data_IF_959775675781
#
_entry.id   IF_959775675781
#
_cell.length_a   1.000
_cell.length_b   1.000
_cell.length_c   1.000
_cell.angle_alpha   90.00
_cell.angle_beta   90.00
_cell.angle_gamma   90.00
#
_symmetry.space_group_name_H-M   'P 1'
#
loop_
_entity.id
_entity.type
_entity.pdbx_description
1 polymer ?
#
# COMPACT_ATOMS: atom_id res chain seq x y z
N UNK A 1 69.44 24.87 -37.15
CA UNK A 1 68.53 25.34 -35.23
C UNK A 1 67.42 25.07 -35.71
N UNK A 2 66.11 24.66 -35.44
CA UNK A 2 64.80 24.65 -36.20
C UNK A 2 64.43 24.11 -34.74
N UNK A 3 63.27 25.16 -33.58
CA UNK A 3 62.09 25.22 -32.82
C UNK A 3 61.24 24.51 -33.40
N UNK A 4 60.48 23.42 -33.19
CA UNK A 4 59.04 22.85 -33.06
C UNK A 4 58.24 22.96 -31.92
N UNK A 5 57.49 24.07 -32.77
CA UNK A 5 56.49 24.49 -32.43
C UNK A 5 55.33 23.18 -31.71
N UNK A 6 55.00 22.46 -30.78
CA UNK A 6 54.08 21.46 -30.45
C UNK A 6 53.02 22.13 -30.01
N UNK A 7 51.81 22.38 -30.34
CA UNK A 7 50.61 22.88 -29.84
C UNK A 7 49.89 21.92 -28.70
N UNK A 8 49.45 22.15 -27.72
CA UNK A 8 48.43 21.48 -26.39
C UNK A 8 47.31 21.21 -27.42
N UNK A 9 47.26 19.71 -26.83
CA UNK A 9 46.30 18.79 -26.87
C UNK A 9 45.01 19.50 -25.94
N UNK A 10 44.06 19.34 -26.83
CA UNK A 10 42.74 19.54 -26.07
C UNK A 10 42.59 18.59 -24.97
N UNK A 11 41.92 18.49 -23.87
CA UNK A 11 41.26 17.43 -23.11
C UNK A 11 40.07 16.88 -23.92
N UNK A 12 40.06 15.75 -23.08
CA UNK A 12 38.40 14.65 -23.80
C UNK A 12 37.21 15.34 -23.34
N UNK A 13 36.86 15.09 -23.69
CA UNK A 13 35.04 15.83 -23.41
C UNK A 13 34.77 14.74 -22.28
N UNK A 14 34.15 15.37 -21.26
CA UNK A 14 32.81 14.92 -20.78
C UNK A 14 32.26 13.38 -20.42
N UNK A 15 33.19 13.09 -19.19
CA UNK A 15 32.67 12.09 -18.14
C UNK A 15 31.61 12.28 -17.84
N UNK A 16 30.05 11.76 -18.22
CA UNK A 16 28.56 12.53 -17.51
C UNK A 16 29.27 11.75 -15.90
N UNK A 17 29.59 12.60 -15.34
CA UNK A 17 29.43 12.28 -13.50
C UNK A 17 27.66 11.90 -13.66
N UNK A 18 27.44 10.57 -13.47
CA UNK A 18 26.24 10.16 -13.14
C UNK A 18 25.93 10.77 -11.61
N UNK A 19 25.48 11.61 -11.01
CA UNK A 19 25.11 12.28 -10.04
C UNK A 19 24.41 11.33 -9.06
N UNK A 20 24.87 10.32 -8.09
CA UNK A 20 23.72 9.75 -7.18
C UNK A 20 22.46 10.28 -7.16
N UNK A 21 21.49 9.87 -7.30
CA UNK A 21 20.21 9.79 -7.25
C UNK A 21 19.91 10.37 -5.84
N UNK A 22 19.50 11.30 -4.78
CA UNK A 22 19.50 11.89 -3.60
C UNK A 22 18.83 10.93 -3.33
N UNK A 23 19.31 9.39 -2.56
CA UNK A 23 18.39 8.61 -1.96
C UNK A 23 17.62 8.85 -0.56
N UNK A 24 16.45 9.19 -1.33
CA UNK A 24 15.45 9.51 -0.35
C UNK A 24 14.89 8.40 0.92
N UNK A 25 14.76 8.78 1.97
CA UNK A 25 14.68 8.32 2.98
C UNK A 25 13.61 9.11 3.58
N UNK A 26 11.88 8.62 2.96
CA UNK A 26 10.56 9.08 3.39
C UNK A 26 10.04 8.06 4.30
N UNK A 27 9.02 8.55 5.76
CA UNK A 27 8.19 8.04 5.91
C UNK A 27 6.87 8.17 5.60
N UNK A 28 6.31 6.89 5.62
CA UNK A 28 4.57 7.01 5.35
C UNK A 28 3.66 5.97 5.98
N UNK A 29 2.40 6.41 6.35
CA UNK A 29 1.61 6.02 7.07
C UNK A 29 0.69 5.17 6.35
N UNK A 30 0.59 3.66 6.21
CA UNK A 30 -0.65 3.02 5.34
C UNK A 30 -1.62 2.72 7.11
N UNK A 31 -2.78 2.09 6.71
CA UNK A 31 -4.02 2.20 7.08
C UNK A 31 -4.70 0.99 6.71
N UNK A 32 -4.63 -0.42 7.62
CA UNK A 32 -5.49 -1.28 7.57
C UNK A 32 -7.32 -1.12 8.25
N UNK A 33 -8.01 -1.24 6.88
CA UNK A 33 -9.59 -0.75 7.20
C UNK A 33 -10.18 -1.70 6.37
N UNK A 34 -11.33 -2.17 7.11
CA UNK A 34 -12.62 -3.07 6.55
C UNK A 34 -13.35 -4.08 7.56
N UNK A 35 -14.35 -4.99 7.42
CA UNK A 35 -15.03 -5.62 8.59
C UNK A 35 -13.95 -6.61 9.61
N UNK A 36 -14.44 -6.94 10.18
CA UNK A 36 -13.57 -8.01 11.22
C UNK A 36 -13.62 -9.47 10.08
N UNK A 37 -12.72 -9.72 10.14
CA UNK A 37 -12.56 -11.03 9.56
C UNK A 37 -12.68 -10.91 8.18
N UNK A 38 -11.98 -10.30 7.40
CA UNK A 38 -11.87 -10.08 6.33
C UNK A 38 -10.24 -10.29 5.91
N UNK A 39 -9.60 -10.30 6.85
CA UNK A 39 -8.02 -10.89 6.74
C UNK A 39 -7.19 -9.64 6.69
N UNK A 40 -7.30 -8.28 7.32
CA UNK A 40 -6.49 -7.18 7.52
C UNK A 40 -4.69 -7.89 8.22
N UNK A 41 -4.63 -8.31 9.55
CA UNK A 41 -4.02 -8.80 10.22
C UNK A 41 -3.56 -9.64 9.07
N UNK A 42 -4.11 -10.75 8.66
CA UNK A 42 -3.36 -12.17 7.76
C UNK A 42 -2.75 -11.07 6.60
N UNK A 43 -3.22 -10.29 6.56
CA UNK A 43 -2.24 -9.61 5.14
C UNK A 43 -0.89 -8.84 5.29
N UNK A 44 -1.47 -8.18 6.36
CA UNK A 44 0.19 -7.43 7.56
C UNK A 44 0.79 -8.22 7.67
N UNK A 45 0.79 -9.36 8.49
CA UNK A 45 1.43 -10.89 8.97
C UNK A 45 2.30 -11.07 7.86
N UNK A 46 1.84 -11.51 6.82
CA UNK A 46 1.99 -12.31 5.54
C UNK A 46 3.00 -11.05 5.21
N UNK A 47 2.61 -9.70 4.62
CA UNK A 47 3.96 -9.05 3.98
C UNK A 47 4.98 -8.91 5.16
N UNK A 48 4.69 -8.33 6.10
CA UNK A 48 6.18 -8.29 7.31
C UNK A 48 6.89 -9.42 7.55
N UNK A 49 6.38 -10.45 7.90
CA UNK A 49 6.60 -11.68 8.38
C UNK A 49 6.79 -12.85 7.68
N UNK A 50 6.16 -12.76 6.66
CA UNK A 50 6.04 -13.96 6.14
C UNK A 50 5.08 -15.44 6.57
N UNK A 51 3.71 -14.81 7.18
CA UNK A 51 3.51 -15.86 8.22
C UNK A 51 2.10 -15.68 7.96
N UNK A 52 1.23 -17.12 7.75
CA UNK A 52 -0.22 -17.15 7.88
C UNK A 52 -0.68 -18.13 9.14
N UNK A 53 -1.14 -17.96 9.37
CA UNK A 53 -2.50 -18.85 10.47
C UNK A 53 -4.01 -18.62 10.19
N UNK A 54 -4.44 -19.50 10.73
CA UNK A 54 -5.89 -20.27 10.46
C UNK A 54 -6.69 -19.58 11.12
N UNK A 55 -5.80 -19.63 12.84
CA UNK A 55 -6.08 -19.42 14.15
C UNK A 55 -6.24 -17.73 14.54
N UNK A 56 -6.11 -16.99 13.49
CA UNK A 56 -5.72 -15.77 14.04
C UNK A 56 -6.89 -15.13 15.10
N UNK A 57 -6.96 -14.97 16.23
CA UNK A 57 -7.97 -13.97 16.98
C UNK A 57 -8.35 -12.58 16.58
N UNK A 58 -9.67 -12.49 16.80
CA UNK A 58 -9.78 -10.78 16.43
C UNK A 58 -9.00 -10.12 16.80
N UNK A 59 -8.49 -9.43 15.90
CA UNK A 59 -7.66 -8.06 16.91
C UNK A 59 -8.60 -7.04 17.89
N UNK A 60 -7.95 -7.11 18.93
CA UNK A 60 -8.49 -5.97 19.79
C UNK A 60 -7.72 -4.79 19.77
N UNK A 61 -8.54 -3.51 19.47
CA UNK A 61 -7.61 -2.59 19.20
C UNK A 61 -7.26 -2.06 18.13
N UNK A 62 -5.69 -2.18 18.10
CA UNK A 62 -5.04 -1.72 16.78
C UNK A 62 -3.76 -2.51 16.77
N UNK A 63 -3.22 -3.04 15.64
CA UNK A 63 -1.45 -3.52 15.57
C UNK A 63 -0.74 -2.15 15.19
N UNK A 64 0.03 -2.15 15.30
CA UNK A 64 1.85 -2.07 14.70
C UNK A 64 2.73 -1.96 14.25
N UNK A 65 2.70 -2.33 13.06
CA UNK A 65 4.05 -3.21 12.48
C UNK A 65 4.33 -2.16 11.37
N UNK A 66 6.05 -2.30 11.09
CA UNK A 66 6.83 -1.36 10.45
C UNK A 66 7.70 -2.23 9.30
N UNK A 67 7.88 -1.58 8.30
CA UNK A 67 8.40 -2.42 6.99
C UNK A 67 9.41 -1.60 6.18
N UNK A 68 11.05 -1.33 6.01
CA UNK A 68 11.51 -0.77 4.49
C UNK A 68 11.09 -0.79 3.14
N UNK A 69 10.48 -0.20 2.67
CA UNK A 69 9.94 -0.71 1.38
C UNK A 69 11.33 -0.11 0.35
N UNK A 70 12.09 -0.87 -0.06
CA UNK A 70 13.09 -0.17 -1.38
C UNK A 70 12.09 -0.33 -2.33
N UNK A 71 12.33 0.63 -2.99
CA UNK A 71 11.85 1.07 -4.27
C UNK A 71 12.50 1.07 -5.75
N UNK A 72 12.16 0.71 -6.73
CA UNK A 72 13.14 0.32 -8.17
C UNK A 72 14.06 1.72 -8.53
N UNK A 73 13.47 2.89 -8.08
CA UNK A 73 14.22 3.90 -7.90
C UNK A 73 15.61 4.28 -7.29
N UNK A 74 15.60 3.34 -6.08
CA UNK A 74 16.58 3.36 -5.12
C UNK A 74 16.00 4.55 -4.18
N UNK A 75 15.03 4.89 -4.26
CA UNK A 75 14.62 4.95 -3.04
C UNK A 75 13.85 4.29 -1.78
N UNK A 76 14.05 4.34 -0.52
CA UNK A 76 13.68 4.11 0.74
C UNK A 76 12.23 4.93 1.53
N UNK A 77 11.49 3.94 1.64
CA UNK A 77 9.83 4.17 2.23
C UNK A 77 9.91 3.78 4.15
N UNK A 78 9.86 4.33 4.93
CA UNK A 78 9.83 3.54 6.04
C UNK A 78 8.37 3.60 5.96
N UNK A 79 7.75 2.31 5.76
CA UNK A 79 6.08 2.19 6.03
C UNK A 79 5.70 1.87 7.73
N UNK A 80 5.02 2.87 7.85
CA UNK A 80 4.32 2.43 9.34
C UNK A 80 2.82 1.90 9.09
N UNK A 81 2.24 0.46 9.27
CA UNK A 81 1.27 0.05 9.10
C UNK A 81 0.57 -0.03 10.79
N UNK A 82 -0.57 0.39 10.22
CA UNK A 82 -1.31 0.43 11.43
C UNK A 82 -2.54 -0.57 11.29
N UNK A 83 -3.03 -2.10 11.89
CA UNK A 83 -3.32 -2.95 11.48
C UNK A 83 -4.80 -2.59 12.61
N UNK A 84 -5.93 -2.20 11.94
CA UNK A 84 -7.29 -2.08 12.89
C UNK A 84 -8.02 -3.29 13.31
N UNK A 85 -8.62 -2.88 14.47
CA UNK A 85 -9.91 -3.97 14.80
C UNK A 85 -11.02 -3.77 13.75
N UNK A 86 -11.32 -4.57 13.40
CA UNK A 86 -12.91 -4.48 12.34
C UNK A 86 -14.36 -4.78 12.89
N UNK A 87 -14.03 -4.35 14.26
CA UNK A 87 -15.25 -4.51 14.86
C UNK A 87 -16.04 -2.82 15.18
N UNK A 88 -17.49 -2.80 14.47
CA UNK A 88 -17.93 -1.60 14.78
C UNK A 88 -17.76 -1.03 15.93
N UNK A 89 -17.70 -1.48 16.94
CA UNK A 89 -18.43 -0.95 18.70
C UNK A 89 -16.71 -0.05 18.60
N UNK A 90 -15.47 -0.06 17.67
CA UNK A 90 -13.97 0.60 17.96
C UNK A 90 -14.24 1.67 16.55
N UNK A 91 -15.19 1.64 15.80
CA UNK A 91 -15.44 2.86 15.04
C UNK A 91 -14.94 4.36 15.55
N UNK A 92 -15.21 4.67 16.18
CA UNK A 92 -14.67 5.89 17.34
C UNK A 92 -13.17 6.05 17.67
N UNK A 93 -12.67 4.80 17.72
CA UNK A 93 -11.29 4.87 17.66
C UNK A 93 -10.53 4.78 16.85
N UNK A 94 -10.83 4.44 15.54
CA UNK A 94 -10.23 4.48 14.50
C UNK A 94 -9.74 5.59 13.61
N UNK A 95 -10.69 6.74 14.52
CA UNK A 95 -10.29 7.79 13.75
C UNK A 95 -8.96 8.55 14.10
N UNK A 96 -8.40 7.81 15.15
CA UNK A 96 -7.08 8.06 15.85
C UNK A 96 -6.13 7.74 15.05
N UNK A 97 -6.50 6.06 14.30
CA UNK A 97 -5.41 5.43 13.55
C UNK A 97 -5.32 5.97 12.23
N UNK A 98 -6.60 6.11 11.72
CA UNK A 98 -6.49 6.92 10.03
C UNK A 98 -6.16 8.51 10.02
N UNK A 99 -5.97 8.78 11.31
CA UNK A 99 -5.97 10.32 10.97
C UNK A 99 -4.36 10.32 10.50
N UNK A 100 -4.18 11.27 9.17
CA UNK A 100 -2.42 11.81 8.65
C UNK A 100 -2.05 11.00 7.86
N UNK A 101 -3.21 9.64 7.62
CA UNK A 101 -2.80 8.72 6.95
C UNK A 101 -2.40 8.74 5.19
N UNK A 102 -0.89 8.53 4.70
CA UNK A 102 -0.62 8.57 3.47
C UNK A 102 -1.81 7.88 2.38
N UNK A 103 -2.14 6.07 2.90
CA UNK A 103 -2.42 5.32 2.06
C UNK A 103 -3.41 4.64 2.80
N UNK A 104 -4.89 3.85 2.66
CA UNK A 104 -5.74 3.36 3.12
C UNK A 104 -5.65 1.26 2.81
N UNK A 105 -5.50 0.52 2.89
CA UNK A 105 -5.87 -0.72 2.10
C UNK A 105 -7.35 -0.76 2.79
N UNK A 106 -8.48 -0.81 1.55
CA UNK A 106 -9.83 -0.99 2.33
C UNK A 106 -10.19 -2.25 2.17
N UNK A 107 -10.39 -3.30 2.40
CA UNK A 107 -9.96 -5.00 2.77
C UNK A 107 -11.46 -5.00 2.86
N UNK A 108 -11.77 -5.85 1.85
CA UNK A 108 -13.29 -7.01 1.80
C UNK A 108 -12.94 -8.21 1.67
N UNK A 109 -13.90 -9.29 2.21
CA UNK A 109 -13.59 -11.15 1.68
C UNK A 109 -14.36 -11.25 0.76
N UNK A 110 -14.33 -11.71 -0.65
CA UNK A 110 -14.61 -12.00 -1.86
C UNK A 110 -15.68 -13.21 -1.89
N UNK A 111 -16.01 -14.01 -0.13
CA UNK A 111 -17.10 -14.31 0.13
C UNK A 111 -18.08 -14.08 1.14
N UNK A 112 -18.09 -12.59 1.07
CA UNK A 112 -19.18 -11.94 2.02
C UNK A 112 -19.59 -10.75 1.25
N UNK A 113 -20.33 -10.32 0.55
CA UNK A 113 -21.14 -9.51 -0.53
C UNK A 113 -21.43 -8.67 0.47
N UNK A 114 -21.55 -8.10 1.30
CA UNK A 114 -21.52 -7.43 3.03
C UNK A 114 -20.35 -6.63 2.64
N UNK A 115 -19.60 -7.53 3.00
CA UNK A 115 -17.97 -7.16 3.27
C UNK A 115 -17.78 -5.57 2.02
N UNK A 116 -17.70 -5.94 1.20
CA UNK A 116 -17.60 -4.89 0.41
C UNK A 116 -18.48 -3.59 0.06
N UNK A 117 -20.10 -4.17 0.53
CA UNK A 117 -20.77 -3.00 0.49
C UNK A 117 -20.50 -1.87 1.70
N UNK A 118 -19.83 -2.64 3.04
CA UNK A 118 -19.10 -1.77 4.09
C UNK A 118 -17.79 -1.34 3.73
N UNK A 119 -16.67 -1.28 2.61
CA UNK A 119 -16.23 -0.53 2.16
C UNK A 119 -16.53 0.79 1.99
N UNK A 120 -17.78 1.07 1.39
CA UNK A 120 -18.14 2.26 0.79
C UNK A 120 -18.30 3.87 2.32
N UNK A 121 -18.77 2.69 3.39
CA UNK A 121 -18.60 3.65 4.66
C UNK A 121 -16.98 4.12 4.64
N UNK A 122 -16.02 3.21 4.42
CA UNK A 122 -14.98 3.56 4.72
C UNK A 122 -14.19 4.81 3.69
N UNK A 123 -14.65 4.33 2.63
CA UNK A 123 -14.32 5.07 1.49
C UNK A 123 -14.96 6.34 1.43
N UNK A 124 -16.04 6.68 2.30
CA UNK A 124 -16.68 7.78 2.49
C UNK A 124 -16.06 8.95 3.83
N UNK A 125 -15.78 7.92 4.59
CA UNK A 125 -15.17 8.50 5.68
C UNK A 125 -13.44 8.95 5.48
N UNK A 126 -12.75 7.88 4.85
CA UNK A 126 -11.81 9.15 4.44
C UNK A 126 -11.38 10.02 3.45
N UNK A 127 -12.38 10.12 2.64
CA UNK A 127 -12.70 11.11 1.57
C UNK A 127 -13.14 12.50 2.87
N UNK A 128 -13.57 12.29 3.24
CA UNK A 128 -14.16 13.86 4.07
C UNK A 128 -13.10 14.09 5.40
N UNK A 129 -12.31 13.15 5.68
CA UNK A 129 -11.30 13.89 7.19
C UNK A 129 -9.92 13.08 5.72
N UNK A 130 -9.48 12.71 5.33
CA UNK A 130 -8.09 12.71 4.77
C UNK A 130 -8.14 12.57 3.11
N UNK A 131 -8.92 14.02 2.66
CA UNK A 131 -9.22 14.17 0.87
C UNK A 131 -7.93 13.42 0.44
N UNK A 132 -6.76 13.44 1.06
CA UNK A 132 -5.55 13.53 0.19
C UNK A 132 -5.21 11.85 0.45
N UNK A 133 -5.51 10.87 1.02
CA UNK A 133 -5.23 9.68 0.85
C UNK A 133 -5.16 8.77 0.41
N UNK A 134 -4.48 8.21 0.00
CA UNK A 134 -4.32 6.89 -1.53
C UNK A 134 -5.04 5.67 -0.85
N UNK A 135 -6.58 5.97 -1.61
CA UNK A 135 -7.61 4.60 -1.27
C UNK A 135 -7.03 3.35 -2.33
N UNK A 136 -6.62 2.16 -1.96
CA UNK A 136 -6.75 1.20 -2.20
C UNK A 136 -7.70 0.44 -1.99
N UNK A 137 -8.62 -0.40 -2.78
CA UNK A 137 -9.30 -1.66 -2.65
C UNK A 137 -8.81 -3.06 -2.56
N UNK A 138 -9.09 -4.23 -1.71
CA UNK A 138 -8.37 -5.18 -1.49
C UNK A 138 -9.73 -6.16 -1.27
N UNK A 139 -9.38 -6.92 -2.57
CA UNK A 139 -10.14 -8.48 -2.15
C UNK A 139 -9.27 -9.49 -1.76
N UNK A 140 -9.84 -9.95 -0.83
CA UNK A 140 -8.65 -11.08 0.11
C UNK A 140 -9.76 -12.36 -0.22
N UNK A 141 -8.89 -13.32 0.18
CA UNK A 141 -9.35 -14.68 0.21
C UNK A 141 -9.82 -15.29 -1.28
N UNK A 142 -9.43 -14.76 -2.46
CA UNK A 142 -9.16 -15.42 -3.58
C UNK A 142 -8.85 -16.99 -4.23
N UNK A 143 -7.80 -17.73 -3.11
CA UNK A 143 -7.44 -19.14 -2.74
C UNK A 143 -8.84 -20.07 -2.88
N UNK A 144 -10.30 -19.05 -2.55
CA UNK A 144 -11.42 -19.98 -2.56
C UNK A 144 -11.58 -20.86 -3.70
N UNK A 145 -12.30 -21.54 -4.13
CA UNK A 145 -12.81 -22.24 -5.19
C UNK A 145 -14.10 -20.83 -5.84
N UNK A 146 -14.14 -21.06 -7.25
CA UNK A 146 -14.83 -20.12 -7.85
C UNK A 146 -16.50 -19.89 -7.23
N UNK A 147 -16.83 -21.13 -6.92
CA UNK A 147 -18.65 -21.34 -6.64
C UNK A 147 -18.94 -20.46 -5.35
N UNK A 148 -17.58 -20.47 -4.74
CA UNK A 148 -17.59 -19.66 -3.35
C UNK A 148 -17.82 -18.16 -3.19
N UNK A 149 -17.15 -18.09 -4.54
CA UNK A 149 -17.02 -16.05 -4.50
C UNK A 149 -18.37 -15.52 -4.46
N UNK A 150 -18.77 -14.49 -3.46
CA UNK A 150 -19.65 -13.99 -3.79
C UNK A 150 -19.70 -12.45 -4.38
N UNK A 151 -18.91 -12.34 -5.02
CA UNK A 151 -18.58 -11.09 -5.42
C UNK A 151 -17.70 -11.23 -6.61
N UNK A 152 -18.01 -10.67 -7.89
CA UNK A 152 -16.97 -11.28 -8.96
C UNK A 152 -15.81 -10.03 -9.39
N UNK A 153 -15.08 -10.06 -10.20
CA UNK A 153 -14.11 -8.80 -10.50
C UNK A 153 -14.33 -7.92 -11.04
N UNK A 154 -15.79 -7.93 -11.54
CA UNK A 154 -16.60 -6.56 -12.48
C UNK A 154 -17.51 -5.88 -11.42
N UNK A 155 -17.98 -6.24 -10.32
CA UNK A 155 -18.41 -6.12 -9.49
C UNK A 155 -17.96 -5.08 -8.70
N UNK A 156 -16.40 -5.72 -8.14
CA UNK A 156 -15.07 -5.02 -7.57
C UNK A 156 -14.92 -3.62 -8.57
N UNK A 157 -14.51 -4.21 -9.86
CA UNK A 157 -13.88 -3.05 -10.64
C UNK A 157 -14.60 -1.58 -11.06
N UNK A 158 -16.15 -1.80 -11.20
CA UNK A 158 -16.97 -0.60 -10.96
C UNK A 158 -17.44 -0.16 -9.83
N UNK A 159 -17.08 -0.98 -8.30
CA UNK A 159 -16.66 -0.16 -7.23
C UNK A 159 -15.74 1.02 -7.07
N UNK A 160 -14.22 0.36 -7.60
CA UNK A 160 -13.36 1.59 -8.08
C UNK A 160 -13.21 1.98 -8.66
N UNK A 161 -14.00 2.32 -9.80
CA UNK A 161 -13.66 3.02 -10.88
C UNK A 161 -14.95 4.41 -10.28
N UNK A 162 -16.06 3.84 -9.72
CA UNK A 162 -16.86 4.80 -8.85
C UNK A 162 -16.18 5.84 -7.84
N UNK A 163 -15.32 5.42 -7.09
CA UNK A 163 -14.21 6.25 -6.04
C UNK A 163 -12.55 6.60 -6.80
N UNK A 164 -12.20 5.81 -7.55
CA UNK A 164 -11.01 6.15 -8.39
C UNK A 164 -10.03 5.44 -7.43
N UNK A 165 -10.12 4.43 -6.81
CA UNK A 165 -8.87 3.42 -6.40
C UNK A 165 -8.15 2.75 -7.20
N UNK A 166 -7.16 2.27 -6.49
CA UNK A 166 -5.82 1.59 -6.68
C UNK A 166 -7.03 -0.25 -6.23
N UNK A 167 -6.70 -1.45 -7.08
CA UNK A 167 -7.46 -2.51 -7.07
C UNK A 167 -6.84 -3.80 -7.36
N UNK A 168 -6.85 -4.46 -6.08
CA UNK A 168 -6.20 -5.65 -6.18
C UNK A 168 -6.86 -6.68 -5.29
N UNK A 169 -7.09 -8.41 -6.02
CA UNK A 169 -7.03 -9.24 -5.72
C UNK A 169 -6.42 -10.26 -4.76
N UNK A 170 -6.09 -10.36 -3.54
CA UNK A 170 -5.05 -11.27 -2.93
C UNK A 170 -5.56 -12.27 -2.55
N UNK A 171 -4.64 -13.37 -2.00
CA UNK A 171 -4.49 -14.20 -0.89
C UNK A 171 -3.80 -14.18 0.08
N UNK A 172 -3.85 -13.36 1.40
CA UNK A 172 -3.06 -13.97 2.67
C UNK A 172 -2.28 -15.23 2.84
N UNK A 173 -3.46 -16.17 2.73
CA UNK A 173 -3.42 -17.85 2.91
C UNK A 173 -2.19 -18.25 2.16
N UNK A 174 -2.15 -17.78 0.61
CA UNK A 174 -0.87 -18.27 -0.57
C UNK A 174 0.20 -17.30 -0.72
N UNK A 175 -0.09 -16.21 -0.23
CA UNK A 175 0.69 -14.46 -0.22
C UNK A 175 0.26 -14.18 -1.66
N UNK A 176 -0.46 -14.23 -2.29
CA UNK A 176 -0.48 -14.22 -3.65
C UNK A 176 -0.86 -12.61 -3.92
N UNK A 177 0.08 -11.77 -4.36
CA UNK A 177 -0.58 -10.42 -4.48
C UNK A 177 -0.04 -9.25 -3.54
N UNK A 178 0.11 -10.39 -2.28
CA UNK A 178 0.66 -9.17 -0.78
C UNK A 178 1.84 -8.49 -1.00
N UNK A 179 3.14 -8.74 -1.72
CA UNK A 179 3.68 -8.05 -2.02
C UNK A 179 3.69 -6.70 -3.15
N UNK A 180 3.01 -6.96 -3.91
CA UNK A 180 2.67 -6.19 -4.85
C UNK A 180 1.83 -4.80 -4.60
N UNK A 181 0.61 -5.16 -3.64
CA UNK A 181 -0.20 -4.50 -2.94
C UNK A 181 0.85 -3.20 -2.25
N UNK A 182 1.64 -3.54 -1.61
CA UNK A 182 2.50 -2.66 -0.71
C UNK A 182 3.54 -2.14 -1.43
N UNK A 183 3.83 -2.63 -2.57
CA UNK A 183 5.52 -1.79 -3.47
C UNK A 183 4.21 -0.95 -4.11
N UNK A 184 3.28 -1.06 -4.53
CA UNK A 184 2.27 -0.49 -5.51
C UNK A 184 1.99 0.92 -4.67
N UNK A 185 1.61 0.93 -3.86
CA UNK A 185 0.82 1.69 -2.79
C UNK A 185 2.31 2.37 -1.93
N UNK A 186 3.27 2.35 -1.59
CA UNK A 186 4.53 2.52 -1.11
C UNK A 186 4.69 3.36 -2.48
N UNK A 187 5.09 2.94 -3.59
CA UNK A 187 5.70 3.98 -4.66
C UNK A 187 4.70 5.22 -5.00
N UNK A 188 3.27 5.30 -4.64
CA UNK A 188 2.23 6.44 -4.77
C UNK A 188 2.17 7.07 -3.76
N UNK A 189 2.89 6.50 -2.44
CA UNK A 189 3.38 7.22 -0.87
C UNK A 189 4.26 8.27 -1.51
N UNK A 190 5.56 7.63 -2.01
CA UNK A 190 6.90 8.58 -2.30
C UNK A 190 6.08 9.64 -3.70
N UNK A 191 5.59 8.75 -4.88
CA UNK A 191 5.67 9.83 -5.72
C UNK A 191 4.56 11.09 -5.07
N UNK A 192 3.60 11.32 -3.81
CA UNK A 192 2.83 11.95 -4.22
C UNK A 192 3.65 12.63 -3.08
N UNK A 193 4.54 12.72 -2.02
CA UNK A 193 5.68 13.07 -1.31
C UNK A 193 6.79 14.20 -2.24
N UNK A 194 6.98 13.78 -3.46
CA UNK A 194 7.79 14.28 -4.04
C UNK A 194 7.24 15.69 -5.24
N UNK A 195 5.96 15.07 -5.07
CA UNK A 195 5.71 16.32 -5.38
C UNK A 195 5.02 17.54 -4.63
N UNK A 196 4.79 17.24 -3.45
CA UNK A 196 4.55 18.38 -1.88
C UNK A 196 5.74 18.81 -1.64
N UNK A 197 6.92 18.54 -1.79
CA UNK A 197 7.93 18.55 -1.43
C UNK A 197 8.63 20.02 -2.33
#
# INVERSE_FOLDING_TARGET
>A
MGCSNSSPSKPPEGLKVNTPSKVLNLDGKLVLLGDSGVGKSSIAMRYVNNVFSESFEVTIGGGYLQQIVRLKDGSSLKLDIWDTGGQERYRALLQLYYRDADAALITYDVTNARSLENCEYWVNELRRTEENCILCLVANKIDVPAEERKIDSKTAQEFVDKFGMIFFETSAKTGENINKVFETVSQEIVKKKNQTA
#
